data_IF_851216000116
#
_entry.id   IF_851216000116
#
_cell.length_a   1.000
_cell.length_b   1.000
_cell.length_c   1.000
_cell.angle_alpha   90.00
_cell.angle_beta   90.00
_cell.angle_gamma   90.00
#
_symmetry.space_group_name_H-M   'P 1'
#
loop_
_entity.id
_entity.type
_entity.pdbx_description
1 polymer ?
#
# COMPACT_ATOMS: atom_id res chain seq x y z
N UNK A 1 -6.01 -1.88 -26.79
CA UNK A 1 -4.37 -2.13 -25.92
C UNK A 1 -5.21 -2.03 -24.81
N UNK A 2 -5.03 -2.55 -23.72
CA UNK A 2 -5.48 -2.95 -22.43
C UNK A 2 -3.95 -1.88 -21.87
N UNK A 3 -4.49 -1.31 -21.04
CA UNK A 3 -3.15 -0.16 -20.62
C UNK A 3 -2.01 -1.07 -19.51
N UNK A 4 -1.07 -1.01 -19.65
CA UNK A 4 0.06 -2.06 -18.86
C UNK A 4 -0.07 -1.83 -17.41
N UNK A 5 -0.29 -2.55 -16.93
CA UNK A 5 -0.39 -2.73 -15.46
C UNK A 5 0.34 -2.26 -14.82
N UNK A 6 1.76 -2.10 -15.31
CA UNK A 6 3.03 -1.09 -14.66
C UNK A 6 2.81 0.44 -15.00
N UNK A 7 2.62 0.79 -16.05
CA UNK A 7 1.82 2.32 -16.15
C UNK A 7 0.72 2.88 -15.10
N UNK A 8 0.32 1.58 -15.15
CA UNK A 8 -0.86 2.31 -14.20
C UNK A 8 -0.48 2.39 -12.86
N UNK A 9 0.58 1.32 -11.78
CA UNK A 9 0.86 1.65 -10.89
C UNK A 9 1.78 2.84 -10.78
N UNK A 10 2.41 3.05 -11.66
CA UNK A 10 3.47 4.28 -11.59
C UNK A 10 2.96 5.25 -11.21
N UNK A 11 1.70 5.66 -12.61
CA UNK A 11 1.10 6.76 -12.56
C UNK A 11 0.13 7.16 -11.32
N UNK A 12 -0.63 6.03 -10.63
CA UNK A 12 -1.55 6.27 -9.11
C UNK A 12 -0.47 6.55 -8.79
N UNK A 13 0.53 6.38 -7.73
CA UNK A 13 1.55 6.98 -6.96
C UNK A 13 1.62 8.06 -7.27
N UNK A 14 2.05 8.70 -8.52
CA UNK A 14 3.07 9.97 -9.04
C UNK A 14 1.31 10.76 -8.60
N UNK A 15 -0.13 10.49 -8.92
CA UNK A 15 -0.84 11.15 -8.51
C UNK A 15 -1.42 11.10 -6.81
N UNK A 16 -0.92 10.12 -6.65
CA UNK A 16 -1.10 10.14 -5.13
C UNK A 16 0.11 11.39 -4.52
N UNK A 17 1.16 11.18 -4.86
CA UNK A 17 2.48 11.98 -4.65
C UNK A 17 3.32 11.00 -3.62
N UNK A 18 3.42 9.47 -4.20
CA UNK A 18 3.97 8.96 -3.58
C UNK A 18 5.97 9.28 -3.89
N UNK A 19 7.07 8.99 -2.78
CA UNK A 19 7.95 9.21 -2.78
C UNK A 19 8.67 7.61 -4.29
N UNK A 20 9.45 7.61 -4.75
CA UNK A 20 10.06 6.61 -5.12
C UNK A 20 11.96 6.58 -4.36
N UNK A 21 12.62 5.47 -3.86
CA UNK A 21 14.01 5.61 -3.97
C UNK A 21 14.35 4.04 -4.49
N UNK A 22 15.86 3.78 -3.58
CA UNK A 22 16.51 2.26 -4.66
C UNK A 22 16.01 0.81 -4.25
N UNK A 23 14.45 1.33 -3.66
CA UNK A 23 13.45 0.15 -3.49
C UNK A 23 12.21 0.86 -3.21
N UNK A 24 11.21 1.13 -4.21
CA UNK A 24 9.97 1.29 -4.05
C UNK A 24 8.31 0.11 -3.99
N UNK A 25 7.61 0.02 -3.08
CA UNK A 25 6.67 -0.79 -3.15
C UNK A 25 5.23 0.20 -3.23
N UNK A 26 4.59 -0.19 -4.35
CA UNK A 26 3.19 0.81 -4.73
C UNK A 26 1.92 -0.81 -4.45
N UNK A 27 1.41 -0.35 -3.73
CA UNK A 27 0.07 -1.27 -3.75
C UNK A 27 -1.41 -0.50 -4.42
N UNK A 28 -1.92 -0.67 -5.37
CA UNK A 28 -3.06 -0.66 -5.86
C UNK A 28 -4.14 -1.34 -5.77
N UNK A 29 -5.40 -0.38 -5.13
CA UNK A 29 -6.40 -1.67 -5.58
C UNK A 29 -7.62 -0.65 -6.31
N UNK A 30 -8.60 -1.36 -6.65
CA UNK A 30 -9.94 -0.93 -6.70
C UNK A 30 -10.98 -1.30 -5.95
N UNK A 31 -11.51 -0.36 -5.56
CA UNK A 31 -12.86 0.21 -4.76
C UNK A 31 -12.37 0.59 -3.31
N UNK A 32 -13.44 0.97 -2.47
CA UNK A 32 -13.58 1.71 -1.44
C UNK A 32 -12.93 1.07 0.02
N UNK A 33 -12.73 0.04 -0.25
CA UNK A 33 -12.16 -0.59 1.09
C UNK A 33 -10.60 -0.44 1.15
N UNK A 34 -10.29 -0.48 2.57
CA UNK A 34 -8.95 0.15 3.02
C UNK A 34 -8.22 -1.21 3.21
N UNK A 35 -6.90 -1.08 2.23
CA UNK A 35 -6.08 -2.34 2.55
C UNK A 35 -4.71 -1.65 2.77
N UNK A 36 -4.16 -2.18 3.91
CA UNK A 36 -2.80 -1.74 4.31
C UNK A 36 -1.63 -2.91 3.74
N UNK A 37 -0.66 -1.88 2.85
CA UNK A 37 0.60 -2.50 3.19
C UNK A 37 1.19 -2.78 4.76
N UNK A 38 2.17 -3.69 4.74
CA UNK A 38 3.14 -3.73 5.73
C UNK A 38 4.36 -4.59 5.04
N UNK A 39 5.62 -3.94 5.54
CA UNK A 39 7.19 -4.22 4.92
C UNK A 39 7.70 -4.29 6.10
N UNK A 40 7.44 -6.21 6.16
CA UNK A 40 8.28 -6.70 6.91
C UNK A 40 10.38 -6.91 6.97
N UNK A 41 10.41 -6.25 8.24
CA UNK A 41 11.87 -6.12 7.45
C UNK A 41 12.77 -7.03 7.92
N UNK A 42 13.95 -7.22 8.04
CA UNK A 42 14.78 -8.55 8.11
C UNK A 42 15.25 -8.87 9.60
N UNK A 43 15.07 -8.04 10.48
CA UNK A 43 15.28 -8.49 11.85
C UNK A 43 13.67 -8.81 12.37
N UNK A 44 12.65 -8.84 11.37
CA UNK A 44 11.43 -9.20 11.58
C UNK A 44 10.34 -7.95 12.25
N UNK A 45 10.97 -6.53 12.51
CA UNK A 45 10.08 -5.71 12.48
C UNK A 45 9.39 -5.43 11.24
N UNK A 46 8.34 -4.38 11.93
CA UNK A 46 7.19 -4.32 10.30
C UNK A 46 7.47 -2.84 10.56
N UNK A 47 7.20 -2.35 9.08
CA UNK A 47 6.92 -0.82 8.78
C UNK A 47 5.61 -0.78 7.96
N UNK A 48 4.91 0.02 8.64
CA UNK A 48 3.45 0.54 8.17
C UNK A 48 3.33 1.61 8.77
N UNK A 49 1.86 2.05 7.81
CA UNK A 49 2.00 3.81 8.22
C UNK A 49 1.41 4.38 8.89
N UNK A 50 1.13 3.69 9.80
CA UNK A 50 1.08 4.67 11.53
C UNK A 50 2.17 4.27 12.65
N UNK A 51 2.82 3.65 11.95
CA UNK A 51 4.52 4.18 13.43
C UNK A 51 5.61 4.95 11.97
N UNK A 52 6.89 5.44 13.24
CA UNK A 52 7.76 6.00 12.17
C UNK A 52 8.48 4.75 11.61
N UNK A 53 9.66 5.70 10.26
CA UNK A 53 9.48 5.07 10.02
C UNK A 53 10.79 3.95 10.59
N UNK A 54 11.49 2.84 9.64
CA UNK A 54 11.77 1.56 9.83
C UNK A 54 12.39 0.43 9.21
N UNK A 55 13.60 0.26 9.66
CA UNK A 55 14.12 -0.33 9.11
C UNK A 55 15.34 0.45 7.33
N UNK A 56 14.68 1.58 7.39
CA UNK A 56 15.67 2.60 6.12
C UNK A 56 14.26 2.88 5.73
N UNK A 57 13.30 2.15 5.76
CA UNK A 57 11.97 2.88 4.40
C UNK A 57 11.19 3.55 5.49
N UNK A 58 10.00 4.17 4.86
CA UNK A 58 8.95 4.85 5.00
C UNK A 58 7.64 4.58 4.23
N UNK A 59 6.35 4.25 4.75
CA UNK A 59 5.16 4.33 4.05
C UNK A 59 5.05 5.86 4.12
N UNK A 60 4.99 6.70 2.69
CA UNK A 60 4.42 7.95 2.55
C UNK A 60 2.80 8.15 2.01
N UNK A 61 2.41 7.56 1.44
CA UNK A 61 0.87 6.96 1.18
C UNK A 61 0.09 5.71 2.30
N UNK A 62 -0.92 5.71 2.66
CA UNK A 62 -1.80 5.10 2.90
C UNK A 62 -3.21 5.56 2.48
N UNK A 63 -3.56 5.34 2.22
CA UNK A 63 -4.93 5.39 1.31
C UNK A 63 -6.32 4.86 1.71
N UNK A 64 -7.45 5.55 2.25
CA UNK A 64 -8.64 4.69 2.55
C UNK A 64 -8.50 4.43 3.93
N UNK A 65 -7.76 4.51 4.28
CA UNK A 65 -7.96 4.72 5.96
C UNK A 65 -9.12 5.73 6.51
N UNK A 66 -9.99 5.51 7.27
CA UNK A 66 -10.85 5.96 7.67
C UNK A 66 -11.63 5.95 8.74
N UNK A 67 -11.39 7.35 9.17
CA UNK A 67 -12.62 7.50 10.59
C UNK A 67 -13.99 7.72 10.44
N UNK A 68 -14.48 7.09 11.34
CA UNK A 68 -15.63 7.21 11.94
C UNK A 68 -15.41 8.77 12.73
N UNK A 69 -15.86 10.00 12.77
CA UNK A 69 -16.04 10.89 14.10
C UNK A 69 -16.77 10.56 15.28
N UNK A 70 -16.05 10.21 15.95
CA UNK A 70 -16.51 9.48 17.07
C UNK A 70 -17.79 9.92 17.93
N UNK A 71 -18.76 9.86 17.40
CA UNK A 71 -19.97 10.76 18.21
C UNK A 71 -21.19 10.56 17.59
N UNK A 72 -21.00 11.10 16.25
CA UNK A 72 -21.96 11.76 14.67
C UNK A 72 -22.36 11.22 14.06
N UNK A 73 -23.83 11.53 13.62
CA UNK A 73 -24.41 11.28 11.97
C UNK A 73 -23.78 11.56 11.00
N UNK A 74 -22.47 12.07 11.29
CA UNK A 74 -21.25 12.75 10.17
C UNK A 74 -20.73 12.10 8.90
N UNK A 75 -20.73 12.35 7.71
CA UNK A 75 -19.57 11.36 7.22
C UNK A 75 -18.75 10.99 7.54
N UNK A 76 -18.37 9.92 6.99
CA UNK A 76 -16.73 9.37 6.98
C UNK A 76 -15.75 9.98 6.20
N UNK A 77 -14.68 10.55 6.91
CA UNK A 77 -13.53 10.63 6.93
C UNK A 77 -12.65 9.95 6.69
N UNK A 78 -12.15 10.07 5.09
CA UNK A 78 -11.02 8.91 5.44
C UNK A 78 -9.41 9.92 4.54
N UNK A 79 -8.57 9.52 4.85
CA UNK A 79 -7.69 9.61 4.08
C UNK A 79 -7.75 9.67 2.48
N UNK A 80 -7.47 10.73 1.42
CA UNK A 80 -7.43 10.63 0.25
C UNK A 80 -7.27 11.31 -0.58
N UNK A 81 -6.19 11.72 -0.90
CA UNK A 81 -4.50 12.77 -1.51
C UNK A 81 -5.80 13.95 -1.65
N UNK A 82 -5.34 14.83 -0.56
CA UNK A 82 -6.14 16.29 -0.25
C UNK A 82 -7.36 16.48 -0.50
N UNK A 83 -8.42 15.33 -0.22
CA UNK A 83 -9.63 15.08 0.28
C UNK A 83 -10.06 14.22 1.65
N UNK A 84 -11.34 13.91 1.41
CA UNK A 84 -11.70 13.21 2.73
C UNK A 84 -12.81 12.20 2.19
N UNK A 85 -12.58 11.99 0.94
CA UNK A 85 -13.80 10.85 0.90
C UNK A 85 -12.88 9.73 0.10
N UNK A 86 -13.62 8.33 0.09
CA UNK A 86 -12.83 7.09 0.09
C UNK A 86 -12.73 7.38 -1.30
N UNK A 87 -11.39 6.95 -1.98
CA UNK A 87 -11.30 7.09 -2.91
C UNK A 87 -11.38 5.86 -4.35
N UNK A 88 -11.71 5.27 -5.19
CA UNK A 88 -12.13 4.00 -5.92
C UNK A 88 -10.68 3.47 -6.89
N UNK A 89 -9.46 4.16 -6.98
CA UNK A 89 -8.30 3.61 -7.25
C UNK A 89 -7.41 4.01 -6.23
N UNK A 90 -7.32 3.75 -4.83
CA UNK A 90 -6.82 4.32 -3.84
C UNK A 90 -5.33 3.54 -4.10
N UNK A 91 -3.97 4.28 -3.39
CA UNK A 91 -2.37 3.48 -3.80
C UNK A 91 -1.94 3.38 -1.44
N UNK A 92 -1.30 2.62 -1.61
CA UNK A 92 0.13 2.14 -0.66
C UNK A 92 0.99 2.69 -1.04
N UNK A 93 1.73 3.57 -0.48
CA UNK A 93 3.58 3.53 -1.20
C UNK A 93 4.43 3.21 0.07
N UNK A 94 5.75 2.49 0.01
CA UNK A 94 6.40 2.36 0.59
C UNK A 94 7.86 2.64 -0.08
N UNK A 95 8.69 3.07 0.30
CA UNK A 95 10.08 3.72 -0.32
C UNK A 95 11.11 3.20 0.69
N UNK A 96 12.27 3.60 -0.08
CA UNK A 96 13.98 3.26 0.69
C UNK A 96 14.92 3.90 0.23
N UNK A 97 15.34 4.77 0.77
CA UNK A 97 16.27 6.17 0.00
C UNK A 97 17.74 5.91 0.63
N UNK A 98 18.67 6.06 -0.34
CA UNK A 98 20.04 6.56 0.23
C UNK A 98 21.33 5.31 0.65
N UNK A 99 21.06 3.85 0.63
CA UNK A 99 21.60 3.11 0.17
C UNK A 99 21.64 2.82 2.43
N UNK A 100 20.28 3.17 2.48
CA UNK A 100 19.88 3.44 4.22
C UNK A 100 18.77 2.48 4.72
N UNK A 101 18.71 1.59 3.72
CA UNK A 101 17.65 -0.41 3.70
C UNK A 101 18.98 -1.10 4.17
N UNK A 102 18.21 -1.78 5.79
CA UNK A 102 18.80 -2.49 5.90
C UNK A 102 19.33 -3.91 5.40
N UNK A 103 20.35 -4.18 4.66
CA UNK A 103 20.36 -5.21 4.30
C UNK A 103 20.08 -6.64 4.66
N UNK A 104 19.41 -7.98 4.04
CA UNK A 104 18.78 -8.96 4.18
C UNK A 104 17.18 -8.90 3.28
N UNK A 105 16.84 -10.40 3.73
CA UNK A 105 15.43 -10.86 3.09
C UNK A 105 13.98 -9.56 3.94
N UNK A 106 13.39 -8.86 2.90
CA UNK A 106 11.68 -8.30 2.88
C UNK A 106 11.04 -9.14 2.50
N UNK A 107 9.86 -9.36 3.53
CA UNK A 107 8.51 -9.97 3.05
C UNK A 107 7.53 -8.39 2.82
N UNK A 108 6.59 -8.56 1.71
CA UNK A 108 5.24 -7.82 1.60
C UNK A 108 4.70 -9.00 1.27
N UNK A 109 3.62 -7.65 2.71
CA UNK A 109 2.20 -7.72 3.05
C UNK A 109 0.77 -6.88 2.47
N UNK A 110 -0.07 -7.80 2.65
CA UNK A 110 -1.42 -6.72 2.02
C UNK A 110 -2.07 -7.56 3.09
N UNK A 111 -2.78 -6.58 3.53
CA UNK A 111 -4.01 -6.76 4.46
C UNK A 111 -5.54 -6.23 4.07
N UNK A 112 -6.56 -6.62 4.21
CA UNK A 112 -7.83 -5.95 4.14
C UNK A 112 -7.88 -5.77 5.37
N UNK A 113 -8.41 -4.01 5.64
CA UNK A 113 -7.77 -4.00 7.35
C UNK A 113 -9.81 -3.46 7.25
N UNK A 114 -10.40 -2.88 6.25
CA UNK A 114 -12.41 -2.86 6.78
C UNK A 114 -12.91 -2.67 5.64
N UNK A 115 -14.09 -3.47 5.33
CA UNK A 115 -14.36 -3.57 3.74
C UNK A 115 -15.23 -1.74 3.64
N UNK A 116 -15.46 -1.56 2.48
CA UNK A 116 -16.23 -0.23 1.60
C UNK A 116 -17.22 -0.27 2.63
N UNK A 117 -18.25 0.90 3.08
CA UNK A 117 -19.59 0.57 3.50
C UNK A 117 -20.38 0.19 2.81
N UNK A 118 -20.67 0.21 1.65
CA UNK A 118 -21.66 -0.57 1.25
C UNK A 118 -21.18 -2.12 -0.06
N UNK A 119 -20.57 -2.28 0.49
CA UNK A 119 -20.28 -3.59 0.56
C UNK A 119 -18.60 -4.29 1.23
N UNK A 120 -19.21 -4.34 2.56
CA UNK A 120 -18.14 -4.93 3.51
C UNK A 120 -17.48 -6.09 3.25
N UNK A 121 -18.48 -6.83 2.77
CA UNK A 121 -17.56 -8.68 2.59
C UNK A 121 -16.86 -8.77 1.22
N UNK A 122 -17.20 -7.63 0.57
CA UNK A 122 -16.30 -8.25 -0.83
C UNK A 122 -15.02 -8.52 -0.57
N UNK A 123 -14.48 -9.22 -1.58
CA UNK A 123 -13.19 -9.68 -1.87
C UNK A 123 -12.46 -8.39 -2.81
N UNK A 124 -11.74 -7.73 -2.23
CA UNK A 124 -11.16 -6.76 -3.23
C UNK A 124 -9.20 -7.60 -3.81
N UNK A 125 -9.95 -6.99 -5.00
CA UNK A 125 -8.55 -7.22 -6.17
C UNK A 125 -7.59 -6.45 -6.27
N UNK A 126 -6.35 -6.54 -5.88
CA UNK A 126 -5.28 -5.48 -5.98
C UNK A 126 -4.27 -6.31 -6.75
N UNK A 127 -3.08 -4.97 -7.13
CA UNK A 127 -1.68 -5.29 -7.82
C UNK A 127 -0.89 -4.57 -6.99
N UNK A 128 0.56 -5.15 -6.62
CA UNK A 128 1.33 -4.56 -5.49
C UNK A 128 2.58 -4.90 -6.85
N UNK A 129 3.32 -3.60 -6.79
CA UNK A 129 4.66 -3.17 -7.64
C UNK A 129 5.89 -3.21 -6.77
N UNK A 130 7.02 -4.13 -6.60
CA UNK A 130 8.37 -3.85 -5.95
C UNK A 130 9.56 -2.92 -7.36
N UNK A 131 10.12 -2.28 -7.16
CA UNK A 131 10.84 -1.82 -8.25
C UNK A 131 12.17 -1.74 -7.40
N UNK A 132 13.00 -2.09 -7.99
CA UNK A 132 14.76 -2.26 -6.98
C UNK A 132 15.68 -2.47 -8.05
N UNK A 133 16.58 -1.57 -8.11
CA UNK A 133 17.60 -1.51 -9.31
C UNK A 133 17.44 -1.34 -10.48
N UNK A 134 16.27 -0.81 -10.68
CA UNK A 134 15.94 -0.28 -12.41
C UNK A 134 15.08 -1.75 -12.77
N UNK A 135 14.54 -2.73 -12.08
CA UNK A 135 13.99 -3.76 -12.52
C UNK A 135 12.66 -3.54 -11.52
N UNK A 136 11.59 -4.13 -12.34
CA UNK A 136 9.98 -3.94 -11.68
C UNK A 136 9.16 -5.32 -11.79
N UNK A 137 8.58 -5.56 -10.80
CA UNK A 137 8.17 -6.80 -10.54
C UNK A 137 6.31 -6.85 -9.88
N UNK A 138 5.50 -6.99 -10.72
CA UNK A 138 4.10 -7.08 -10.73
C UNK A 138 3.51 -7.75 -10.14
N UNK A 139 2.92 -7.99 -8.45
CA UNK A 139 1.86 -9.32 -8.41
C UNK A 139 0.66 -9.10 -7.91
N UNK A 140 -0.58 -10.16 -8.50
CA UNK A 140 -1.81 -9.33 -8.43
C UNK A 140 -2.75 -10.82 -7.24
N UNK A 141 -3.34 -10.44 -6.82
CA UNK A 141 -4.19 -11.36 -5.90
C UNK A 141 -5.53 -10.26 -5.38
N UNK A 142 -6.11 -10.99 -4.24
CA UNK A 142 -7.21 -10.55 -4.08
C UNK A 142 -7.43 -10.84 -2.98
N UNK A 143 -8.31 -10.07 -1.94
CA UNK A 143 -8.30 -10.52 0.03
C UNK A 143 -9.61 -10.28 -0.28
N UNK A 144 -9.99 -11.38 0.96
CA UNK A 144 -11.24 -11.62 1.64
C UNK A 144 -11.45 -10.44 2.89
N UNK A 145 -12.55 -9.86 3.14
CA UNK A 145 -12.48 -8.98 4.28
C UNK A 145 -11.72 -9.73 5.87
N UNK A 146 -10.52 -9.12 6.08
CA UNK A 146 -9.89 -9.45 7.34
C UNK A 146 -8.89 -10.46 7.22
N UNK A 147 -8.62 -10.51 5.57
CA UNK A 147 -7.53 -11.63 5.28
C UNK A 147 -5.81 -10.64 5.72
N UNK A 148 -4.65 -11.23 6.05
CA UNK A 148 -3.26 -11.20 5.29
C UNK A 148 -2.59 -12.12 4.67
N UNK A 149 -2.67 -11.68 3.69
CA UNK A 149 -1.17 -12.46 3.04
C UNK A 149 0.24 -11.86 2.51
N UNK A 150 1.55 -12.58 2.66
CA UNK A 150 2.31 -12.41 2.02
C UNK A 150 2.20 -12.81 0.62
N UNK A 151 2.73 -11.54 -0.41
CA UNK A 151 2.57 -11.13 -1.73
C UNK A 151 3.77 -11.73 -2.35
N UNK A 152 5.03 -11.14 -1.60
CA UNK A 152 6.26 -11.23 -2.41
C UNK A 152 7.19 -10.92 -1.00
N UNK A 153 8.81 -11.57 -1.89
CA UNK A 153 9.61 -11.36 -1.15
C UNK A 153 10.86 -10.50 -1.89
N UNK A 154 11.43 -9.74 -1.06
CA UNK A 154 12.51 -9.30 -1.84
C UNK A 154 14.00 -8.98 -1.04
N UNK A 155 15.34 -9.30 -1.67
CA UNK A 155 16.48 -9.28 -0.61
C UNK A 155 17.42 -7.93 -1.11
N UNK A 156 17.46 -6.94 -0.16
CA UNK A 156 18.21 -5.89 -0.59
C UNK A 156 20.18 -6.49 0.32
N UNK A 157 21.15 -6.22 -1.10
CA UNK A 157 22.14 -7.02 -0.69
C UNK A 157 23.36 -6.26 -0.19
#
# INVERSE_FOLDING_TARGET
>A
VEPDPQTDLDRAREQAGGQTGDVTVTLLWNGFSDLDLTVVCPDGSRLVAWEPPRCGGEIDDDANRCTSRSGGTGAQACNAYGGTQPLANPVENAFFVNDGAQRGAYKVQVRHYAGARRDPAAAVPFALQVRQGGESRVQRGSLANGETVTVTEFTIE
#
